data_IF_734910782356
#
_entry.id   IF_734910782356
#
_cell.length_a   1.000
_cell.length_b   1.000
_cell.length_c   1.000
_cell.angle_alpha   90.00
_cell.angle_beta   90.00
_cell.angle_gamma   90.00
#
_symmetry.space_group_name_H-M   'P 1'
#
loop_
_entity.id
_entity.type
_entity.pdbx_description
1 polymer ?
#
# COMPACT_ATOMS: atom_id res chain seq x y z
N UNK A 1 -2.34 -42.75 -28.81
CA UNK A 1 -3.08 -41.34 -28.59
C UNK A 1 -3.79 -41.45 -27.02
N UNK A 2 -4.41 -42.56 -26.43
CA UNK A 2 -4.67 -42.87 -24.94
C UNK A 2 -3.35 -43.28 -23.95
N UNK A 3 -1.88 -43.46 -24.53
CA UNK A 3 -0.96 -43.32 -23.57
C UNK A 3 -0.71 -41.96 -23.22
N UNK A 4 -0.65 -40.89 -24.72
CA UNK A 4 -0.34 -39.63 -24.11
C UNK A 4 -1.10 -39.02 -23.63
N UNK A 5 -2.60 -39.13 -23.28
CA UNK A 5 -3.28 -39.12 -22.63
C UNK A 5 -3.03 -39.02 -20.99
N UNK A 6 -2.90 -40.38 -20.92
CA UNK A 6 -2.52 -40.88 -19.90
C UNK A 6 -1.34 -39.82 -19.09
N UNK A 7 0.05 -39.76 -19.89
CA UNK A 7 0.92 -39.72 -19.08
C UNK A 7 0.61 -37.68 -18.74
N UNK A 8 -0.09 -37.45 -19.38
CA UNK A 8 -0.55 -35.78 -19.25
C UNK A 8 -1.24 -35.86 -17.82
N UNK A 9 -2.39 -36.93 -17.65
CA UNK A 9 -3.09 -36.81 -16.56
C UNK A 9 -2.45 -37.03 -15.41
N UNK A 10 -1.25 -37.80 -15.30
CA UNK A 10 0.04 -37.90 -14.78
C UNK A 10 0.43 -37.15 -14.31
N UNK A 11 0.99 -36.38 -15.26
CA UNK A 11 1.62 -35.20 -14.83
C UNK A 11 1.32 -33.93 -14.26
N UNK A 12 0.14 -33.97 -14.81
CA UNK A 12 -1.00 -32.81 -14.11
C UNK A 12 -1.36 -33.20 -12.44
N UNK A 13 -1.84 -34.38 -12.25
CA UNK A 13 -1.56 -34.92 -11.12
C UNK A 13 -0.21 -34.83 -9.93
N UNK A 14 0.63 -34.86 -10.88
CA UNK A 14 2.17 -34.97 -9.70
C UNK A 14 2.30 -33.45 -9.84
N UNK A 15 2.03 -32.65 -10.50
CA UNK A 15 1.93 -31.28 -10.26
C UNK A 15 1.64 -30.77 -9.38
N UNK A 16 -0.24 -31.19 -9.73
CA UNK A 16 -0.84 -30.54 -8.43
C UNK A 16 -0.49 -31.33 -6.98
N UNK A 17 0.03 -32.29 -6.68
CA UNK A 17 0.51 -32.72 -5.56
C UNK A 17 1.53 -32.01 -5.03
N UNK A 18 2.38 -32.11 -5.64
CA UNK A 18 3.63 -30.75 -5.61
C UNK A 18 3.79 -29.58 -5.19
N UNK A 19 2.94 -29.70 -5.73
CA UNK A 19 2.06 -27.94 -5.29
C UNK A 19 1.62 -27.58 -4.26
N UNK A 20 0.87 -28.62 -3.98
CA UNK A 20 -0.06 -28.90 -2.80
C UNK A 20 0.95 -29.22 -1.87
N UNK A 21 1.70 -29.93 -2.08
CA UNK A 21 3.11 -29.94 -1.18
C UNK A 21 3.98 -28.71 -0.62
N UNK A 22 4.11 -28.20 -1.74
CA UNK A 22 5.01 -27.19 -1.55
C UNK A 22 4.22 -25.65 -0.66
N UNK A 23 2.82 -25.47 -1.25
CA UNK A 23 1.65 -24.50 -0.26
C UNK A 23 1.70 -24.67 0.83
N UNK A 24 1.74 -25.89 1.28
CA UNK A 24 1.84 -26.32 2.37
C UNK A 24 3.35 -26.37 3.80
N UNK A 25 4.29 -26.66 2.84
CA UNK A 25 5.63 -26.86 3.66
C UNK A 25 6.39 -25.17 3.57
N UNK A 26 6.07 -24.45 2.55
CA UNK A 26 6.66 -22.83 2.57
C UNK A 26 5.48 -22.28 3.13
N UNK A 27 4.13 -22.52 3.77
CA UNK A 27 2.91 -21.32 4.11
C UNK A 27 2.56 -20.81 2.60
N UNK A 28 1.66 -19.63 3.13
CA UNK A 28 1.18 -18.46 2.52
C UNK A 28 2.51 -17.77 2.42
N UNK A 29 3.80 -17.15 1.48
CA UNK A 29 4.60 -17.04 2.11
C UNK A 29 4.85 -15.58 2.85
N UNK A 30 5.82 -15.54 3.63
CA UNK A 30 5.71 -14.26 5.18
C UNK A 30 3.97 -14.25 5.40
N UNK A 31 3.15 -14.91 6.40
CA UNK A 31 2.32 -14.51 7.10
C UNK A 31 2.85 -13.08 8.10
N UNK A 32 3.02 -12.44 7.21
CA UNK A 32 3.19 -10.82 8.12
C UNK A 32 2.29 -11.11 9.41
N UNK A 33 3.36 -10.51 10.57
CA UNK A 33 2.60 -10.93 11.57
C UNK A 33 1.09 -9.80 11.54
N UNK A 34 -0.01 -10.11 11.56
CA UNK A 34 -1.05 -9.16 11.48
C UNK A 34 -1.11 -7.68 11.98
N UNK A 35 -0.89 -6.82 11.81
CA UNK A 35 -1.14 -5.63 12.11
C UNK A 35 -1.70 -5.22 13.66
N UNK A 36 -1.39 -4.77 14.65
CA UNK A 36 -2.15 -4.87 15.82
C UNK A 36 -3.43 -4.51 15.81
N UNK A 37 -4.59 -4.80 16.10
CA UNK A 37 -5.53 -4.21 15.72
C UNK A 37 -6.02 -2.82 16.42
N UNK A 38 -5.71 -2.05 15.48
CA UNK A 38 -5.96 -0.31 15.65
C UNK A 38 -4.94 0.30 14.87
N UNK A 39 -3.81 -0.12 14.31
CA UNK A 39 -2.65 0.31 13.89
C UNK A 39 -2.96 0.21 12.68
N UNK A 40 -3.34 1.52 12.22
CA UNK A 40 -3.33 2.01 10.67
C UNK A 40 -2.06 2.17 9.94
N UNK A 41 -1.90 1.58 9.21
CA UNK A 41 -0.90 1.73 8.25
C UNK A 41 -0.83 3.56 7.99
N UNK A 42 -1.66 4.34 7.92
CA UNK A 42 -1.96 5.38 7.67
C UNK A 42 -0.93 6.18 8.92
N UNK A 43 0.43 7.05 8.52
CA UNK A 43 1.01 7.39 9.56
C UNK A 43 1.46 8.90 8.58
N UNK A 44 1.16 9.86 9.44
CA UNK A 44 2.27 11.40 8.93
C UNK A 44 3.50 11.48 9.90
N UNK A 45 3.87 12.71 9.63
CA UNK A 45 5.22 12.93 10.39
C UNK A 45 4.03 13.48 11.73
N UNK A 46 4.66 13.68 13.00
CA UNK A 46 4.26 14.15 14.17
C UNK A 46 4.94 16.01 13.75
N UNK A 47 5.70 16.32 12.98
CA UNK A 47 6.56 17.41 12.76
C UNK A 47 6.14 18.10 11.69
N UNK A 48 6.84 18.02 10.93
CA UNK A 48 7.13 18.78 9.25
C UNK A 48 5.96 18.01 8.38
N UNK A 49 4.50 18.44 8.20
CA UNK A 49 4.32 17.66 6.77
C UNK A 49 4.30 18.50 5.83
N UNK A 50 5.13 17.85 4.33
CA UNK A 50 5.33 18.06 3.60
C UNK A 50 4.44 17.30 2.32
N UNK A 51 4.17 18.08 0.92
CA UNK A 51 3.04 17.38 -0.01
C UNK A 51 3.44 15.81 -0.35
N UNK A 52 4.69 15.55 -0.28
CA UNK A 52 4.88 13.69 -0.44
C UNK A 52 4.54 13.05 0.39
N UNK A 53 4.28 13.45 1.74
CA UNK A 53 4.29 13.27 3.06
C UNK A 53 2.35 12.73 3.28
N UNK A 54 1.60 13.34 2.40
CA UNK A 54 0.26 13.22 1.73
C UNK A 54 0.11 12.40 1.03
N UNK A 55 0.81 12.39 -0.12
CA UNK A 55 0.75 11.17 -1.44
C UNK A 55 1.19 10.24 -0.82
N UNK A 56 2.02 9.63 0.27
CA UNK A 56 2.30 8.42 0.37
C UNK A 56 1.70 8.02 1.18
N UNK A 57 0.16 8.57 1.31
CA UNK A 57 -0.56 8.13 3.01
C UNK A 57 -1.14 7.20 2.15
N UNK A 58 -1.09 5.78 3.72
CA UNK A 58 -1.71 4.48 3.01
C UNK A 58 -3.04 4.74 3.88
N UNK A 59 -4.56 3.85 3.57
CA UNK A 59 -5.39 4.07 4.30
C UNK A 59 -5.99 2.25 4.16
N UNK A 60 -6.22 1.77 5.25
CA UNK A 60 -6.93 0.35 5.53
C UNK A 60 -8.14 0.26 4.56
N UNK A 61 -8.51 -1.05 3.86
CA UNK A 61 -9.49 -1.03 3.24
C UNK A 61 -10.46 -1.76 4.05
N UNK A 62 -11.91 -1.30 3.98
CA UNK A 62 -12.40 -1.62 4.81
C UNK A 62 -14.34 -2.04 4.28
N UNK A 63 -15.09 -2.94 4.43
CA UNK A 63 -15.82 -3.33 3.78
C UNK A 63 -17.15 -2.28 3.94
N UNK A 64 -17.55 -1.30 4.31
CA UNK A 64 -17.83 0.03 4.05
C UNK A 64 -16.81 1.34 4.80
N UNK A 65 -16.75 2.09 3.18
CA UNK A 65 -15.14 2.95 3.07
C UNK A 65 -15.95 4.22 2.06
N UNK A 66 -15.05 5.34 2.00
CA UNK A 66 -15.30 6.20 1.25
C UNK A 66 -14.85 5.62 -0.33
N UNK A 67 -15.46 6.31 -1.25
CA UNK A 67 -14.93 5.77 -3.15
C UNK A 67 -13.41 6.38 -2.61
N UNK A 68 -12.36 5.54 -2.99
CA UNK A 68 -10.92 5.57 -3.08
C UNK A 68 -10.45 6.25 -4.29
N UNK A 69 -11.15 6.43 -5.48
CA UNK A 69 -11.23 7.85 -6.26
C UNK A 69 -11.54 8.77 -5.64
N UNK A 70 -12.61 9.39 -5.37
CA UNK A 70 -13.05 10.64 -4.23
C UNK A 70 -11.98 11.04 -3.33
N UNK A 71 -11.03 9.91 -2.72
CA UNK A 71 -10.61 10.23 -1.35
C UNK A 71 -8.77 10.60 -2.18
N UNK A 72 -8.60 10.00 -3.41
CA UNK A 72 -7.36 10.30 -3.84
C UNK A 72 -7.03 11.33 -4.37
N UNK A 73 -8.35 11.77 -5.25
CA UNK A 73 -8.81 13.16 -5.89
C UNK A 73 -8.81 14.33 -4.49
N UNK A 74 -9.29 14.03 -3.12
CA UNK A 74 -9.46 15.07 -2.15
C UNK A 74 -7.88 14.99 -1.78
N UNK A 75 -7.00 14.03 -1.69
CA UNK A 75 -5.45 14.02 -1.27
C UNK A 75 -4.40 14.44 -2.05
N UNK A 76 -4.80 14.45 -3.59
CA UNK A 76 -3.78 15.38 -4.40
C UNK A 76 -4.52 16.44 -4.35
N UNK A 77 -5.20 17.12 -4.10
CA UNK A 77 -5.88 18.95 -3.83
C UNK A 77 -5.37 19.33 -2.95
N UNK A 78 -5.00 18.54 -1.73
CA UNK A 78 -4.31 18.61 -0.11
C UNK A 78 -2.95 18.90 -0.76
N UNK A 79 -2.18 18.14 -1.40
CA UNK A 79 -0.61 18.03 -1.30
C UNK A 79 -0.42 19.23 -1.70
N UNK A 80 -0.93 19.57 -3.18
CA UNK A 80 -0.70 21.04 -3.70
C UNK A 80 -1.48 22.30 -2.78
N UNK A 81 -1.96 22.22 -1.94
CA UNK A 81 -2.48 23.27 -0.69
C UNK A 81 -1.39 23.23 0.40
N UNK A 82 -0.42 22.24 0.71
CA UNK A 82 0.40 22.21 1.45
C UNK A 82 1.76 22.69 1.01
N UNK A 83 2.25 22.20 -0.08
CA UNK A 83 3.34 22.61 -1.02
C UNK A 83 3.02 24.64 -1.09
N UNK A 84 1.89 25.09 -1.16
CA UNK A 84 1.99 26.22 -1.28
C UNK A 84 2.23 26.91 0.04
N UNK A 85 1.35 26.36 1.14
CA UNK A 85 1.29 27.16 2.71
C UNK A 85 3.17 26.99 2.84
N UNK A 86 3.60 25.76 2.54
CA UNK A 86 4.94 25.38 2.96
C UNK A 86 5.61 26.72 2.72
N UNK A 87 5.79 27.17 0.78
CA UNK A 87 6.33 28.01 -0.06
C UNK A 87 6.36 29.16 0.75
N UNK A 88 4.52 29.67 1.29
CA UNK A 88 4.35 31.03 1.80
C UNK A 88 4.93 31.01 3.10
N UNK A 89 5.27 30.49 4.13
CA UNK A 89 5.69 30.34 5.30
C UNK A 89 7.20 30.41 5.03
N UNK A 90 8.14 29.64 4.43
CA UNK A 90 9.43 29.85 4.19
C UNK A 90 10.05 31.32 3.28
N UNK A 91 8.73 32.22 2.64
CA UNK A 91 8.68 33.60 2.16
C UNK A 91 8.99 34.62 3.88
N UNK A 92 7.86 34.47 4.40
CA UNK A 92 7.59 34.73 5.31
C UNK A 92 8.69 35.21 6.38
N UNK A 93 8.80 33.57 6.97
CA UNK A 93 10.55 33.16 7.51
C UNK A 93 11.66 33.91 7.30
N UNK A 94 12.01 33.74 5.95
CA UNK A 94 13.02 34.48 4.99
C UNK A 94 13.23 36.64 5.16
N UNK A 95 11.77 36.60 5.24
CA UNK A 95 11.83 38.34 5.24
C UNK A 95 11.51 38.51 6.42
N UNK A 96 11.44 37.60 7.89
CA UNK A 96 11.65 38.13 9.09
C UNK A 96 13.11 38.18 9.37
N UNK A 97 13.56 37.15 8.83
CA UNK A 97 15.15 37.14 9.61
C UNK A 97 16.14 38.12 8.47
N UNK A 98 15.28 38.92 7.58
CA UNK A 98 16.28 39.98 6.73
C UNK A 98 15.87 41.42 7.64
N UNK A 99 14.86 41.50 8.48
CA UNK A 99 14.50 42.66 9.06
C UNK A 99 15.06 42.79 10.50
#
# INVERSE_FOLDING_TARGET
>A
MTTALIYLVVMVLVAAVVFLLAALVFGRGEELAPLPPGASPTRLPADELTEDDVRDLRFQQVFRGYKMTEVDWALDRLAGEVERLRARVAELETARDQA
#
